data_IF_378492619669
#
_entry.id   IF_378492619669
#
_cell.length_a   1.000
_cell.length_b   1.000
_cell.length_c   1.000
_cell.angle_alpha   90.00
_cell.angle_beta   90.00
_cell.angle_gamma   90.00
#
_symmetry.space_group_name_H-M   'P 1'
#
loop_
_entity.id
_entity.type
_entity.pdbx_description
1 polymer ?
#
# COMPACT_ATOMS: atom_id res chain seq x y z
N UNK A 1 15.08 17.97 6.79
CA UNK A 1 14.42 18.77 5.70
C UNK A 1 14.59 18.76 4.36
N UNK A 2 16.27 18.97 4.59
CA UNK A 2 17.34 19.54 3.37
C UNK A 2 16.82 18.43 2.19
N UNK A 3 17.11 17.03 2.79
CA UNK A 3 17.62 15.94 2.42
C UNK A 3 16.48 15.37 1.01
N UNK A 4 14.70 15.53 1.65
CA UNK A 4 13.92 15.05 1.24
C UNK A 4 13.89 15.86 -0.09
N UNK A 5 14.25 17.23 0.13
CA UNK A 5 14.18 18.21 -0.98
C UNK A 5 14.72 17.78 -2.41
N UNK A 6 16.28 17.40 -1.72
CA UNK A 6 16.82 17.28 -2.46
C UNK A 6 16.64 15.59 -3.32
N UNK A 7 15.51 15.41 -3.10
CA UNK A 7 15.35 13.52 -3.80
C UNK A 7 13.84 13.50 -4.34
N UNK A 8 13.16 15.09 -4.65
CA UNK A 8 12.11 15.41 -4.73
C UNK A 8 12.29 15.37 -6.32
N UNK A 9 13.70 15.97 -6.90
CA UNK A 9 13.53 15.97 -8.37
C UNK A 9 13.75 14.30 -9.28
N UNK A 10 14.44 13.65 -8.15
CA UNK A 10 14.22 12.02 -8.66
C UNK A 10 12.61 11.53 -8.55
N UNK A 11 11.97 11.88 -8.04
CA UNK A 11 10.57 11.62 -7.36
C UNK A 11 9.31 11.77 -8.63
N UNK A 12 10.13 13.37 -9.32
CA UNK A 12 9.34 14.50 -10.29
C UNK A 12 9.37 13.18 -11.49
N UNK A 13 10.10 12.62 -12.17
CA UNK A 13 10.24 11.61 -12.83
C UNK A 13 8.41 10.87 -13.05
N UNK A 14 8.39 9.95 -11.89
CA UNK A 14 7.82 8.87 -11.74
C UNK A 14 6.95 9.30 -10.92
N UNK A 15 6.12 10.18 -11.25
CA UNK A 15 4.88 10.91 -10.87
C UNK A 15 3.77 10.36 -11.02
N UNK A 16 3.21 9.52 -11.98
CA UNK A 16 2.29 8.69 -12.58
C UNK A 16 1.92 7.45 -11.59
N UNK A 17 3.02 6.91 -11.27
CA UNK A 17 3.58 5.55 -10.73
C UNK A 17 3.26 6.24 -8.99
N UNK A 18 3.76 7.05 -8.59
CA UNK A 18 3.82 7.54 -7.15
C UNK A 18 2.35 7.54 -6.74
N UNK A 19 1.21 8.22 -8.24
CA UNK A 19 0.19 8.28 -7.31
C UNK A 19 -0.85 7.23 -7.68
N UNK A 20 -0.35 6.34 -8.67
CA UNK A 20 -1.22 4.74 -8.91
C UNK A 20 -0.84 3.99 -7.42
N UNK A 21 0.28 3.68 -6.84
CA UNK A 21 0.67 3.10 -5.42
C UNK A 21 -0.11 3.84 -4.70
N UNK A 22 -0.27 5.14 -4.62
CA UNK A 22 -0.73 5.92 -3.37
C UNK A 22 -2.49 5.36 -3.44
N UNK A 23 -3.39 5.13 -4.50
CA UNK A 23 -4.18 5.07 -5.11
C UNK A 23 -4.62 3.12 -4.81
N UNK A 24 -3.48 2.58 -5.19
CA UNK A 24 -3.69 0.80 -4.79
C UNK A 24 -3.73 0.58 -3.54
N UNK A 25 -2.84 1.59 -2.73
CA UNK A 25 -2.81 1.33 -1.02
C UNK A 25 -3.96 1.47 -0.20
N UNK A 26 -4.36 2.87 -0.67
CA UNK A 26 -5.82 3.56 -0.06
C UNK A 26 -6.93 2.63 -0.55
N UNK A 27 -6.78 2.17 -1.82
CA UNK A 27 -8.12 1.00 -2.13
C UNK A 27 -8.23 -0.01 -1.15
N UNK A 28 -6.72 -0.83 -1.28
CA UNK A 28 -6.42 -1.92 -0.44
C UNK A 28 -6.88 -1.99 0.84
N UNK A 29 -6.93 -0.92 1.59
CA UNK A 29 -6.91 -0.51 2.70
C UNK A 29 -8.19 -0.35 2.83
N UNK A 30 -8.99 0.24 1.98
CA UNK A 30 -10.66 0.45 2.16
C UNK A 30 -11.39 -1.14 2.02
N UNK A 31 -10.59 -1.87 1.12
CA UNK A 31 -11.07 -3.32 0.63
C UNK A 31 -10.79 -4.05 1.91
N UNK A 32 -9.32 -3.86 3.10
CA UNK A 32 -9.49 -4.52 4.13
C UNK A 32 -10.29 -4.25 5.48
N UNK A 33 -10.38 -2.47 5.36
CA UNK A 33 -11.91 -2.13 6.08
C UNK A 33 -13.03 -2.69 6.16
N UNK A 34 -13.41 -2.91 4.59
CA UNK A 34 -14.88 -3.76 4.80
C UNK A 34 -14.60 -5.39 4.84
N UNK A 35 -13.95 -6.07 4.44
CA UNK A 35 -13.11 -7.28 5.00
C UNK A 35 -13.29 -7.63 6.86
N UNK A 36 -13.11 -6.34 6.88
CA UNK A 36 -13.12 -6.74 8.51
C UNK A 36 -14.54 -6.76 9.36
N UNK A 37 -15.07 -5.43 9.09
CA UNK A 37 -16.65 -5.14 8.82
C UNK A 37 -17.35 -6.30 8.39
N UNK A 38 -17.09 -6.93 7.21
CA UNK A 38 -17.60 -8.00 7.61
C UNK A 38 -17.52 -9.55 7.88
N UNK A 39 -17.00 -9.33 9.20
CA UNK A 39 -16.60 -10.42 10.12
C UNK A 39 -17.88 -10.41 11.25
N UNK A 40 -18.51 -8.76 12.06
CA UNK A 40 -19.61 -8.59 12.45
C UNK A 40 -20.67 -9.01 11.99
N UNK A 41 -21.41 -9.19 10.88
CA UNK A 41 -22.68 -9.79 10.16
C UNK A 41 -22.30 -10.94 10.65
N UNK A 42 -21.34 -11.80 10.14
CA UNK A 42 -20.67 -13.34 10.35
C UNK A 42 -21.20 -13.80 11.56
N UNK A 43 -20.01 -13.19 12.48
CA UNK A 43 -20.74 -13.46 13.96
C UNK A 43 -22.30 -13.27 14.70
N UNK A 44 -22.86 -12.53 14.05
CA UNK A 44 -24.28 -11.76 14.38
C UNK A 44 -25.12 -13.43 13.90
N UNK A 45 -25.23 -13.53 12.69
CA UNK A 45 -25.46 -15.35 12.03
C UNK A 45 -25.25 -16.30 12.88
N UNK A 46 -24.16 -16.73 12.77
CA UNK A 46 -23.59 -17.63 13.26
C UNK A 46 -23.76 -17.86 15.06
N UNK A 47 -24.21 -16.79 15.62
CA UNK A 47 -24.23 -16.72 17.00
C UNK A 47 -25.61 -16.74 17.16
N UNK A 48 -26.32 -16.37 15.88
CA UNK A 48 -28.42 -16.37 16.33
C UNK A 48 -28.09 -15.23 16.93
N UNK A 49 -27.54 -14.14 17.12
CA UNK A 49 -27.62 -13.19 17.80
C UNK A 49 -29.25 -12.38 17.08
N UNK A 50 -30.05 -12.72 16.96
CA UNK A 50 -31.49 -12.18 16.29
C UNK A 50 -31.31 -10.51 17.22
N UNK A 51 -31.10 -9.76 15.84
CA UNK A 51 -31.42 -8.10 16.64
C UNK A 51 -31.76 -7.68 17.86
N UNK A 52 -31.20 -7.79 18.68
CA UNK A 52 -31.01 -7.14 20.32
C UNK A 52 -31.16 -5.34 18.90
N UNK A 53 -32.78 -5.28 19.16
CA UNK A 53 -33.71 -4.02 18.84
C UNK A 53 -32.81 -2.88 19.62
N UNK A 54 -31.37 -2.41 19.42
CA UNK A 54 -30.74 -1.30 19.94
C UNK A 54 -32.05 -0.03 19.07
N UNK A 55 -32.42 0.22 19.97
CA UNK A 55 -33.40 1.21 19.12
C UNK A 55 -31.99 2.79 18.74
N UNK A 56 -31.15 2.85 17.30
CA UNK A 56 -30.22 3.85 17.12
C UNK A 56 -30.74 4.39 16.15
N UNK A 57 -31.37 5.85 17.27
CA UNK A 57 -31.53 7.22 16.79
C UNK A 57 -30.36 8.02 16.02
N UNK A 58 -29.89 7.11 14.77
CA UNK A 58 -28.94 7.72 13.91
C UNK A 58 -28.19 7.31 13.16
N UNK A 59 -28.12 8.29 12.14
CA UNK A 59 -27.80 7.97 10.43
C UNK A 59 -26.71 7.25 10.01
N UNK A 60 -26.62 6.58 10.85
CA UNK A 60 -24.96 5.97 10.49
C UNK A 60 -25.16 4.91 9.87
N UNK A 61 -24.06 4.74 8.28
CA UNK A 61 -23.83 3.84 6.98
C UNK A 61 -24.18 2.18 8.04
N UNK A 62 -23.51 2.19 9.14
CA UNK A 62 -23.81 0.16 9.60
C UNK A 62 -25.23 -0.18 10.06
N UNK A 63 -26.01 0.85 9.65
CA UNK A 63 -27.38 0.62 10.59
C UNK A 63 -27.96 0.35 9.22
N UNK A 64 -28.13 1.06 8.46
CA UNK A 64 -28.37 0.56 6.73
C UNK A 64 -28.22 -0.42 6.15
N UNK A 65 -26.87 -0.84 6.31
CA UNK A 65 -26.04 -1.86 6.17
C UNK A 65 -26.62 -3.07 6.59
N UNK A 66 -26.52 -2.94 7.72
CA UNK A 66 -27.38 -3.75 8.57
C UNK A 66 -28.91 -4.64 8.28
N UNK A 67 -29.46 -3.45 8.64
CA UNK A 67 -31.09 -3.80 7.91
C UNK A 67 -31.42 -4.00 6.73
N UNK A 68 -30.42 -3.49 5.45
CA UNK A 68 -30.23 -4.90 4.27
C UNK A 68 -30.04 -6.32 4.53
N UNK A 69 -29.02 -6.39 5.28
CA UNK A 69 -28.35 -7.52 5.29
C UNK A 69 -29.58 -8.66 6.22
N UNK A 70 -30.30 -7.68 7.26
CA UNK A 70 -31.17 -8.80 7.93
C UNK A 70 -32.65 -9.10 7.02
N UNK A 71 -33.08 -8.11 5.91
CA UNK A 71 -33.76 -8.31 5.17
C UNK A 71 -33.52 -9.09 4.14
N UNK A 72 -31.52 -9.69 3.96
CA UNK A 72 -31.19 -10.24 2.60
C UNK A 72 -31.64 -11.96 3.47
N UNK A 73 -31.42 -11.75 4.69
CA UNK A 73 -30.97 -13.02 5.37
C UNK A 73 -32.41 -13.47 5.86
N UNK A 74 -33.61 -12.64 6.18
CA UNK A 74 -34.85 -13.01 6.10
C UNK A 74 -35.63 -13.58 4.84
N UNK A 75 -35.26 -13.48 3.44
CA UNK A 75 -35.24 -13.70 2.20
C UNK A 75 -35.22 -15.02 2.19
N UNK A 76 -33.53 -15.06 2.46
CA UNK A 76 -32.71 -16.70 1.56
C UNK A 76 -32.89 -17.37 2.80
N UNK A 77 -33.43 -17.74 3.87
CA UNK A 77 -33.27 -18.59 4.96
C UNK A 77 -31.68 -18.49 5.46
N UNK A 78 -31.42 -18.66 6.77
CA UNK A 78 -30.15 -18.73 7.46
C UNK A 78 -28.57 -19.31 7.08
N UNK A 79 -29.45 -20.59 6.65
CA UNK A 79 -27.80 -21.24 5.82
C UNK A 79 -27.60 -21.04 4.64
N UNK A 80 -28.37 -20.06 3.87
CA UNK A 80 -28.00 -19.68 2.60
C UNK A 80 -27.58 -18.07 2.34
N UNK A 81 -27.78 -17.75 3.80
CA UNK A 81 -27.60 -16.26 4.09
C UNK A 81 -25.86 -16.65 4.37
N UNK A 82 -25.90 -17.25 4.98
CA UNK A 82 -24.59 -17.57 5.57
C UNK A 82 -23.38 -17.94 4.82
N UNK A 83 -24.03 -18.89 4.11
CA UNK A 83 -22.52 -19.34 2.73
C UNK A 83 -22.68 -18.60 1.94
N UNK A 84 -23.91 -17.87 1.56
CA UNK A 84 -23.46 -16.56 0.43
C UNK A 84 -22.30 -15.27 1.36
N UNK A 85 -22.68 -14.90 2.71
CA UNK A 85 -21.39 -14.27 3.36
C UNK A 85 -19.84 -14.96 3.40
N UNK A 86 -19.74 -16.37 3.46
CA UNK A 86 -18.69 -16.66 3.34
C UNK A 86 -17.67 -16.71 2.04
N UNK A 87 -18.33 -17.13 1.02
CA UNK A 87 -18.43 -16.84 -0.43
C UNK A 87 -17.68 -15.46 -0.57
N UNK A 88 -18.85 -13.90 0.05
CA UNK A 88 -18.48 -12.98 -0.19
C UNK A 88 -17.00 -13.03 0.40
N UNK A 89 -17.00 -13.21 1.73
CA UNK A 89 -15.52 -12.72 2.31
C UNK A 89 -14.16 -13.59 1.58
N UNK A 90 -14.39 -14.73 1.03
CA UNK A 90 -13.17 -15.39 0.45
C UNK A 90 -12.97 -14.44 -0.88
N UNK A 91 -13.79 -13.77 -1.03
CA UNK A 91 -13.70 -13.05 -2.78
C UNK A 91 -13.48 -11.76 -2.01
N UNK A 92 -13.67 -11.04 -1.41
CA UNK A 92 -13.06 -9.93 -0.99
C UNK A 92 -11.90 -10.24 -0.29
N UNK A 93 -11.34 -10.85 0.34
CA UNK A 93 -10.07 -11.09 0.67
C UNK A 93 -9.03 -11.43 -0.13
N UNK A 94 -9.30 -12.62 -1.37
CA UNK A 94 -8.77 -12.40 -2.62
C UNK A 94 -8.20 -11.17 -3.45
N UNK A 95 -9.42 -10.67 -4.08
CA UNK A 95 -9.67 -9.04 -4.06
C UNK A 95 -8.12 -7.91 -3.17
N UNK A 96 -8.43 -8.45 -2.12
CA UNK A 96 -8.18 -7.55 -1.41
C UNK A 96 -6.34 -7.77 -1.58
N UNK A 97 -5.97 -9.08 -1.49
CA UNK A 97 -4.79 -9.68 -1.37
C UNK A 97 -4.24 -9.15 -3.09
N UNK A 98 -5.08 -9.17 -3.90
CA UNK A 98 -4.57 -8.89 -5.69
C UNK A 98 -4.05 -7.52 -5.43
N UNK A 99 -5.44 -6.27 -4.93
CA UNK A 99 -4.87 -5.04 -5.24
C UNK A 99 -3.55 -4.63 -4.41
N UNK A 100 -3.62 -5.38 -3.17
CA UNK A 100 -2.06 -5.25 -2.30
C UNK A 100 -0.91 -5.78 -3.28
N UNK A 101 -1.24 -7.03 -4.04
CA UNK A 101 -0.29 -7.09 -4.61
C UNK A 101 0.26 -6.75 -5.96
N UNK A 102 -0.60 -6.24 -6.36
CA UNK A 102 -0.27 -4.66 -7.48
C UNK A 102 0.05 -3.23 -7.11
N UNK A 103 -0.07 -2.91 -5.47
CA UNK A 103 0.68 -1.91 -5.03
C UNK A 103 2.28 -2.54 -4.87
N UNK A 104 2.43 -3.61 -4.33
CA UNK A 104 4.19 -4.09 -4.46
C UNK A 104 4.78 -4.16 -5.76
N UNK A 105 3.88 -4.42 -6.95
CA UNK A 105 4.48 -4.67 -7.97
C UNK A 105 4.70 -3.47 -8.76
N UNK A 106 4.22 -2.34 -8.52
CA UNK A 106 4.56 -0.92 -8.85
C UNK A 106 5.11 -0.46 -7.85
N UNK A 107 5.16 -0.78 -6.69
CA UNK A 107 6.57 -0.24 -5.71
C UNK A 107 7.80 -0.78 -6.22
N UNK A 108 8.02 -2.05 -6.29
CA UNK A 108 9.33 -2.62 -7.39
C UNK A 108 10.06 -2.17 -8.40
N UNK A 109 8.92 -1.35 -9.23
CA UNK A 109 9.14 -0.78 -10.32
C UNK A 109 10.05 0.85 -10.22
N UNK A 110 9.10 1.76 -8.88
CA UNK A 110 9.71 2.90 -8.23
C UNK A 110 11.01 3.05 -7.84
N UNK A 111 10.78 1.84 -6.93
CA UNK A 111 12.51 1.18 -6.40
C UNK A 111 13.39 0.65 -7.63
N UNK A 112 13.28 0.24 -8.38
CA UNK A 112 14.61 -0.07 -9.40
C UNK A 112 14.47 1.04 -10.53
N UNK A 113 13.60 2.18 -10.86
CA UNK A 113 13.81 2.96 -10.96
C UNK A 113 14.25 4.73 -10.60
N UNK A 114 14.43 4.62 -9.44
CA UNK A 114 14.93 5.70 -8.19
C UNK A 114 16.65 4.72 -8.02
N UNK A 115 17.12 3.89 -8.18
CA UNK A 115 18.10 3.27 -8.02
C UNK A 115 18.65 3.58 -9.43
N UNK A 116 17.91 2.85 -10.76
CA UNK A 116 18.47 3.34 -11.54
C UNK A 116 18.88 5.14 -12.49
N UNK A 117 18.11 5.93 -11.36
CA UNK A 117 18.57 6.89 -11.53
C UNK A 117 19.57 7.79 -10.87
N UNK A 118 19.82 7.70 -9.84
CA UNK A 118 20.44 8.11 -8.15
C UNK A 118 22.21 7.30 -8.72
N UNK A 119 22.12 6.28 -9.33
CA UNK A 119 23.19 5.33 -10.25
C UNK A 119 23.47 6.52 -11.71
N UNK A 120 22.94 6.71 -12.32
CA UNK A 120 23.30 7.38 -13.34
C UNK A 120 23.99 8.99 -12.83
N UNK A 121 23.72 9.55 -11.93
CA UNK A 121 23.63 11.17 -11.90
C UNK A 121 24.86 10.51 -10.71
N UNK A 122 25.37 9.43 -10.10
CA UNK A 122 26.55 9.95 -9.37
C UNK A 122 27.56 9.23 -10.35
N UNK A 123 27.60 8.05 -11.35
CA UNK A 123 28.49 8.33 -12.75
C UNK A 123 28.73 9.39 -13.38
N UNK A 124 27.62 10.40 -13.74
CA UNK A 124 27.84 10.99 -14.37
C UNK A 124 28.73 11.56 -13.66
N UNK A 125 28.64 12.30 -12.23
CA UNK A 125 29.58 13.38 -11.42
C UNK A 125 30.64 12.81 -11.35
N UNK A 126 31.31 12.02 -11.40
CA UNK A 126 32.44 10.67 -11.27
C UNK A 126 33.00 11.05 -12.27
N UNK A 127 32.32 10.85 -14.23
CA UNK A 127 33.58 10.96 -14.85
C UNK A 127 33.84 12.70 -15.49
N UNK A 128 32.93 13.54 -14.69
CA UNK A 128 33.26 14.67 -14.43
C UNK A 128 34.40 15.59 -13.83
N UNK A 129 35.05 14.24 -12.85
CA UNK A 129 35.72 15.08 -11.77
C UNK A 129 37.17 14.92 -12.40
N UNK A 130 38.45 16.25 -11.56
CA UNK A 130 40.03 16.15 -12.62
C UNK A 130 39.84 14.49 -11.95
N UNK A 131 41.46 14.51 -12.78
CA UNK A 131 42.58 13.89 -12.17
C UNK A 131 43.13 14.05 -11.17
N UNK A 132 43.42 15.08 -10.86
CA UNK A 132 43.75 15.27 -9.04
C UNK A 132 43.05 14.26 -8.49
N UNK A 133 41.39 14.63 -8.10
CA UNK A 133 40.62 14.56 -7.24
C UNK A 133 40.64 12.92 -6.92
N UNK A 134 41.00 11.50 -8.37
CA UNK A 134 41.54 10.85 -8.45
C UNK A 134 42.49 9.88 -7.40
N UNK A 135 44.21 10.76 -7.51
CA UNK A 135 45.01 10.68 -7.07
C UNK A 135 44.62 10.46 -5.76
N UNK A 136 43.83 12.07 -5.20
CA UNK A 136 44.19 12.10 -3.56
C UNK A 136 42.90 11.49 -3.22
N UNK A 137 41.84 10.56 -3.66
CA UNK A 137 40.68 9.98 -3.14
C UNK A 137 41.20 8.54 -3.16
N UNK A 138 41.43 7.91 -1.81
CA UNK A 138 41.20 6.22 -1.59
C UNK A 138 40.02 5.85 -2.57
N UNK A 139 40.32 5.12 -3.54
CA UNK A 139 39.75 3.91 -4.25
C UNK A 139 38.35 3.12 -3.32
N UNK A 140 39.16 2.50 -1.96
CA UNK A 140 37.97 1.97 -1.59
C UNK A 140 37.43 2.99 -0.81
N UNK A 141 37.63 4.08 -0.46
CA UNK A 141 36.31 5.00 0.52
C UNK A 141 35.62 5.26 -1.07
N UNK A 142 36.36 5.82 -1.83
CA UNK A 142 35.28 6.13 -3.12
C UNK A 142 34.21 4.91 -3.72
N UNK A 143 34.37 3.26 -3.43
CA UNK A 143 33.42 2.56 -3.91
C UNK A 143 32.65 2.55 -2.47
N UNK A 144 32.55 2.32 -0.94
CA UNK A 144 32.45 2.68 -0.26
C UNK A 144 31.36 3.30 -0.15
N UNK A 145 31.31 4.46 -1.02
CA UNK A 145 30.24 5.81 -0.65
C UNK A 145 29.50 5.46 -2.22
N UNK A 146 29.76 5.17 -2.76
CA UNK A 146 29.05 4.64 -4.66
C UNK A 146 28.04 3.33 -3.91
N UNK A 147 28.38 2.22 -2.78
CA UNK A 147 27.95 1.12 -2.82
C UNK A 147 26.98 1.45 -1.48
N UNK A 148 27.60 1.45 -0.41
CA UNK A 148 26.54 1.61 0.96
C UNK A 148 26.35 2.96 1.10
N UNK A 149 26.32 4.03 0.80
CA UNK A 149 25.75 5.51 0.93
C UNK A 149 24.75 5.48 0.06
N UNK A 150 25.02 4.74 -1.22
CA UNK A 150 24.25 4.92 -2.43
C UNK A 150 22.85 4.18 -1.93
N UNK A 151 22.84 2.60 -1.57
CA UNK A 151 22.01 2.10 -1.07
C UNK A 151 21.07 2.69 0.48
N UNK A 152 21.88 3.42 1.52
CA UNK A 152 21.33 3.84 2.25
C UNK A 152 20.25 4.83 1.98
N UNK A 153 20.56 5.85 1.01
CA UNK A 153 20.23 7.12 0.59
C UNK A 153 18.85 6.87 -0.62
N UNK A 154 18.87 5.04 -1.10
CA UNK A 154 17.79 4.24 -1.51
C UNK A 154 16.85 4.14 -0.80
N UNK A 155 17.38 3.06 0.39
CA UNK A 155 16.37 3.23 1.30
C UNK A 155 15.72 3.96 1.76
N UNK A 156 16.00 5.42 2.10
CA UNK A 156 15.43 6.16 3.16
C UNK A 156 14.23 7.07 1.99
N UNK A 157 14.66 7.09 0.39
CA UNK A 157 14.35 7.22 -0.19
C UNK A 157 12.65 6.49 -0.39
N UNK A 158 12.99 5.45 -0.60
CA UNK A 158 11.63 4.27 -0.65
C UNK A 158 10.22 4.26 0.69
N UNK A 159 11.66 4.21 2.24
CA UNK A 159 10.91 4.11 2.99
C UNK A 159 10.28 5.69 3.30
N UNK A 160 10.16 6.85 2.80
CA UNK A 160 9.83 7.80 2.83
C UNK A 160 8.52 7.91 2.22
N UNK A 161 8.25 7.13 1.25
CA UNK A 161 7.12 6.95 0.24
C UNK A 161 5.74 5.28 0.60
N UNK A 162 6.66 4.66 1.75
CA UNK A 162 6.04 3.60 2.17
C UNK A 162 5.39 4.14 3.74
#
# INVERSE_FOLDING_TARGET
MKALKALLPLLRHQRGQVVLIVVLHALSAVLSLFTFLSVVPFLRILFRAGSSATEVTGDHVLDKVSLAFDGFVAEQGTSNALATLCVGMVVLAVLKNAVHYAALYVMAGIRAGVSRDLRQSLYGELLSMPISWFTESKRGDVMSRFTHDLIEVEHSVIGSIE
#
